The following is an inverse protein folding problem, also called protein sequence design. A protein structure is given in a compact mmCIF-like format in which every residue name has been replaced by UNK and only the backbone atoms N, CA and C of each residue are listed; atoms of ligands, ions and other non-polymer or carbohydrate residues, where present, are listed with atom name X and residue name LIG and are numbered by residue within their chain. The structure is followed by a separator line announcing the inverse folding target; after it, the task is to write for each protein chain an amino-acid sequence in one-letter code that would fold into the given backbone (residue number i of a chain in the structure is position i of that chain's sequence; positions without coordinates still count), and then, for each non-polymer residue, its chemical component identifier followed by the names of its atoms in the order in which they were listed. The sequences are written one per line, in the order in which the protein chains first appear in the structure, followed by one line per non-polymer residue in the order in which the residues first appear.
data_IF_738351834856
#
_entry.id   IF_738351834856
#
_cell.length_a   1.000
_cell.length_b   1.000
_cell.length_c   1.000
_cell.angle_alpha   90.00
_cell.angle_beta   90.00
_cell.angle_gamma   90.00
#
_symmetry.space_group_name_H-M   'P 1'
#
loop_
_entity.id
_entity.type
_entity.pdbx_description
1 polymer ?
#
# COMPACT_ATOMS: atom_id res chain seq x y z
N UNK A 1 -9.98 -14.37 6.30
CA UNK A 1 -9.96 -13.69 7.10
C UNK A 1 -11.30 -12.36 6.95
N UNK A 2 -12.59 -12.60 7.33
CA UNK A 2 -13.74 -11.72 6.76
C UNK A 2 -13.37 -10.26 6.66
N UNK A 3 -13.49 -9.32 5.67
CA UNK A 3 -13.78 -7.77 5.59
C UNK A 3 -14.14 -7.32 7.01
N UNK A 4 -15.40 -7.70 7.12
CA UNK A 4 -16.54 -7.32 7.87
C UNK A 4 -15.65 -7.01 9.66
N UNK A 5 -14.66 -7.96 9.42
CA UNK A 5 -13.58 -8.08 10.84
C UNK A 5 -12.45 -7.20 10.80
N UNK A 6 -12.30 -6.68 9.84
CA UNK A 6 -10.91 -6.59 9.92
C UNK A 6 -10.91 -4.69 10.75
N UNK A 7 -9.71 -4.66 11.16
CA UNK A 7 -9.36 -3.54 12.36
C UNK A 7 -8.00 -3.31 12.02
N UNK A 8 -7.54 -2.01 12.22
CA UNK A 8 -6.41 -1.78 12.70
C UNK A 8 -5.29 -1.61 11.81
N UNK A 9 -4.12 -2.36 12.02
CA UNK A 9 -3.52 -2.37 11.10
C UNK A 9 -3.78 -3.30 10.21
N UNK A 10 -4.49 -4.44 10.37
CA UNK A 10 -4.91 -4.84 9.40
C UNK A 10 -5.78 -4.34 7.87
N UNK A 11 -6.90 -3.73 8.37
CA UNK A 11 -7.61 -2.87 7.52
C UNK A 11 -6.70 -1.68 6.54
N UNK A 12 -5.59 -1.03 7.45
CA UNK A 12 -4.71 -0.62 6.97
C UNK A 12 -3.71 -1.27 5.87
N UNK A 13 -3.38 -2.44 5.93
CA UNK A 13 -2.93 -3.21 4.78
C UNK A 13 -3.51 -3.49 3.44
N UNK A 14 -5.10 -4.08 3.99
CA UNK A 14 -5.86 -4.20 2.86
C UNK A 14 -6.26 -3.06 2.33
N UNK A 15 -6.80 -1.87 3.19
CA UNK A 15 -6.84 -0.48 1.92
C UNK A 15 -5.49 -0.01 1.28
N UNK A 16 -4.53 -0.88 1.64
CA UNK A 16 -3.06 -0.52 1.02
C UNK A 16 -3.34 -0.80 -0.03
N UNK A 17 -3.36 -2.26 -0.51
CA UNK A 17 -3.80 -3.22 -1.08
C UNK A 17 -4.72 -3.20 -2.14
N UNK A 18 -5.51 -2.61 -1.79
CA UNK A 18 -6.82 -2.10 -2.56
C UNK A 18 -6.64 -0.94 -3.64
N UNK A 19 -5.88 -0.09 -2.93
CA UNK A 19 -5.03 0.91 -3.88
C UNK A 19 -4.15 0.48 -4.76
N UNK A 20 -4.07 0.09 -5.80
CA UNK A 20 -2.89 -0.89 -6.55
C UNK A 20 -2.61 0.15 -7.81
N UNK A 21 -3.14 1.14 -7.77
CA UNK A 21 -3.10 2.98 -8.16
C UNK A 21 -2.50 3.64 -7.99
N UNK A 22 -2.51 3.79 -6.69
CA UNK A 22 -1.67 5.07 -6.05
C UNK A 22 -0.51 4.36 -4.78
N UNK A 23 -0.70 3.08 -4.44
CA UNK A 23 0.36 2.43 -3.69
C UNK A 23 1.39 1.39 -4.79
N UNK A 24 2.73 1.52 -4.34
CA UNK A 24 3.67 0.94 -5.16
C UNK A 24 4.34 0.13 -4.21
N UNK A 25 4.20 0.13 -3.06
CA UNK A 25 5.29 -0.39 -1.74
C UNK A 25 4.51 -0.60 -0.78
N UNK A 26 4.28 -1.49 0.05
CA UNK A 26 4.19 -1.76 1.58
C UNK A 26 5.46 -1.58 2.33
N UNK A 27 5.67 -1.50 3.74
CA UNK A 27 6.49 -1.83 4.54
C UNK A 27 5.87 -1.66 5.84
N UNK A 28 6.51 -2.49 7.10
CA UNK A 28 5.82 -2.00 8.39
C UNK A 28 6.82 -1.71 9.26
N UNK A 29 6.28 -0.85 10.13
CA UNK A 29 7.13 0.25 11.32
C UNK A 29 6.39 -0.15 12.71
N UNK A 30 7.29 0.51 13.27
CA UNK A 30 6.97 -0.68 14.93
C UNK A 30 6.72 -1.35 15.07
N UNK A 31 7.71 -2.60 14.88
CA UNK A 31 7.52 -4.40 15.39
C UNK A 31 6.29 -4.46 14.01
N UNK A 32 6.01 -4.16 13.56
CA UNK A 32 5.02 -4.66 12.16
C UNK A 32 3.84 -4.24 12.68
N UNK A 33 3.42 -3.01 13.47
CA UNK A 33 1.97 -2.87 13.68
C UNK A 33 1.45 -1.43 13.40
N UNK A 34 2.61 -0.93 12.31
CA UNK A 34 1.98 0.29 11.26
C UNK A 34 2.30 -0.21 10.47
N UNK A 35 1.48 0.24 9.15
CA UNK A 35 1.97 0.37 7.98
C UNK A 35 2.62 1.01 7.38
N UNK A 36 3.28 1.32 6.10
CA UNK A 36 4.01 2.63 5.63
C UNK A 36 4.24 2.26 4.40
N UNK A 37 4.03 3.52 3.49
CA UNK A 37 4.22 3.08 1.71
C UNK A 37 4.32 3.69 1.18
N UNK A 38 4.97 3.56 0.14
CA UNK A 38 5.48 4.25 -1.35
C UNK A 38 4.49 4.36 -2.19
N UNK A 39 4.31 5.57 -2.82
CA UNK A 39 3.39 5.59 -3.62
C UNK A 39 3.47 7.04 -4.58
N UNK A 40 1.99 7.14 -5.11
CA UNK A 40 1.81 8.63 -5.82
C UNK A 40 0.10 8.71 -5.83
N UNK A 41 -0.75 9.10 -5.36
CA UNK A 41 -1.98 9.65 -5.85
C UNK A 41 -2.42 10.38 -6.40
N UNK A 42 -2.77 10.69 -7.88
CA UNK A 42 -2.81 11.32 -8.73
C UNK A 42 -1.54 12.48 -8.50
N UNK A 43 -0.51 12.00 -8.56
CA UNK A 43 0.53 12.85 -8.61
C UNK A 43 0.77 13.52 -7.47
N UNK A 44 0.25 13.10 -6.49
CA UNK A 44 0.65 13.64 -5.24
C UNK A 44 1.60 12.70 -4.45
N UNK A 45 2.81 12.31 -4.00
CA UNK A 45 3.38 11.46 -3.42
C UNK A 45 3.43 11.36 -1.69
N UNK A 46 3.43 9.83 -1.65
CA UNK A 46 3.00 9.50 -0.19
C UNK A 46 4.18 8.77 0.19
N UNK A 47 5.41 8.93 1.02
CA UNK A 47 6.08 7.86 1.66
C UNK A 47 6.15 8.15 2.87
N UNK A 48 5.56 7.12 3.58
CA UNK A 48 5.30 7.29 5.00
C UNK A 48 4.37 6.29 5.27
N UNK A 49 3.63 6.71 6.99
CA UNK A 49 2.88 6.12 7.92
C UNK A 49 1.34 6.15 7.09
N UNK A 50 1.06 5.38 7.02
CA UNK A 50 -0.11 5.08 6.24
C UNK A 50 -1.52 4.24 7.02
N UNK A 51 -2.17 5.30 7.79
CA UNK A 51 -2.90 4.13 8.98
C UNK A 51 -4.78 4.79 8.41
N UNK A 52 -5.13 4.86 7.32
CA UNK A 52 -6.59 5.05 7.31
C UNK A 52 -7.40 5.16 7.73
N UNK A 53 -6.97 3.97 8.75
CA UNK A 53 -8.47 3.31 10.00
C UNK A 53 -8.26 4.56 11.25
N UNK A 54 -7.51 5.22 11.26
CA UNK A 54 -7.70 6.48 12.50
C UNK A 54 -7.70 7.88 11.50
N UNK A 55 -6.82 8.02 10.02
CA UNK A 55 -6.68 9.32 9.66
C UNK A 55 -7.33 9.38 8.82
N UNK A 56 -8.64 10.20 8.85
CA UNK A 56 -8.98 10.87 7.66
C UNK A 56 -8.38 11.58 6.35
N UNK A 57 -7.46 11.95 6.29
CA UNK A 57 -6.05 12.18 5.95
C UNK A 57 -5.73 11.21 4.59
N UNK A 58 -5.54 9.99 5.21
CA UNK A 58 -5.14 8.23 4.59
C UNK A 58 -6.19 8.16 3.93
N UNK A 59 -7.49 8.22 4.82
CA UNK A 59 -8.73 7.65 4.36
C UNK A 59 -9.47 8.27 3.33
N UNK A 60 -8.71 9.81 2.90
CA UNK A 60 -9.55 10.74 1.77
C UNK A 60 -9.06 10.00 0.53
N UNK A 61 -8.14 9.32 0.20
CA UNK A 61 -7.83 8.50 -0.98
C UNK A 61 -8.61 7.73 -1.45
N UNK A 62 -9.43 6.61 -0.59
CA UNK A 62 -10.84 5.90 -0.46
C UNK A 62 -11.77 6.32 -0.70
N UNK A 63 -12.16 8.12 -0.17
CA UNK A 63 -13.43 8.58 -0.34
C UNK A 63 -13.35 9.13 -1.65
N UNK A 64 -12.32 9.81 -2.59
CA UNK A 64 -12.01 10.10 -3.91
C UNK A 64 -12.34 9.11 -4.57
N UNK A 65 -12.33 7.84 -4.21
CA UNK A 65 -12.68 6.55 -5.50
C UNK A 65 -13.77 6.40 -5.08
N UNK A 66 -14.40 6.90 -3.96
CA UNK A 66 -16.36 6.45 -4.47
C UNK A 66 -16.82 7.39 -5.27
N UNK A 67 -17.62 6.48 -6.58
CA UNK A 67 -18.54 6.95 -7.46
C UNK A 67 -19.53 7.71 -6.43
N UNK A 68 -20.21 6.75 -5.21
CA UNK A 68 -21.66 6.79 -4.88
C UNK A 68 -21.52 6.42 -3.60
N UNK A 69 -21.60 7.17 -2.75
CA UNK A 69 -21.75 6.73 -1.32
C UNK A 69 -23.20 7.59 -0.52
N UNK A 70 -23.72 6.22 0.16
CA UNK A 70 -24.63 6.16 0.97
C UNK A 70 -24.71 6.03 2.47
N UNK A 71 -24.96 7.37 3.23
CA UNK A 71 -24.96 6.74 4.72
C UNK A 71 -26.05 6.11 5.13
N UNK A 72 -26.28 5.04 5.87
CA UNK A 72 -27.46 4.84 6.14
C UNK A 72 -27.56 5.25 7.57
N UNK A 73 -28.78 5.23 7.86
CA UNK A 73 -29.27 5.77 9.56
C UNK A 73 -29.36 4.61 10.78
N UNK A 74 -28.23 5.33 11.69
CA UNK A 74 -27.70 4.37 12.40
C UNK A 74 -28.99 3.67 13.08
N UNK A 75 -28.53 2.87 14.02
CA UNK A 75 -29.96 2.11 14.85
C UNK A 75 -29.64 2.05 16.31
N UNK A 76 -28.06 1.99 16.14
CA UNK A 76 -27.09 1.75 17.38
C UNK A 76 -25.93 2.63 17.53
N UNK A 77 -25.74 3.50 18.33
CA UNK A 77 -24.98 4.22 18.52
C UNK A 77 -23.61 3.31 18.74
N UNK A 78 -22.86 4.08 17.79
CA UNK A 78 -21.40 3.62 17.63
C UNK A 78 -21.38 2.40 16.42
N UNK A 79 -22.69 2.28 15.55
CA UNK A 79 -22.57 1.55 14.38
C UNK A 79 -22.78 2.48 13.53
N UNK A 80 -21.83 2.42 12.44
CA UNK A 80 -21.99 3.49 11.22
C UNK A 80 -22.07 2.02 10.23
N UNK A 81 -22.92 2.75 8.49
CA UNK A 81 -23.10 1.50 7.75
C UNK A 81 -23.17 2.51 6.78
N UNK A 82 -22.74 2.20 5.81
CA UNK A 82 -22.82 2.77 4.16
C UNK A 82 -22.97 1.31 3.04
N UNK A 83 -23.63 2.16 1.88
CA UNK A 83 -23.56 2.21 0.72
C UNK A 83 -22.81 2.53 -0.17
N UNK A 84 -21.82 1.70 -1.07
CA UNK A 84 -21.24 2.46 -1.93
C UNK A 84 -20.88 1.95 -3.21
N UNK A 85 -20.43 2.68 -4.17
CA UNK A 85 -19.78 1.88 -5.57
C UNK A 85 -18.27 2.92 -5.79
N UNK A 86 -17.35 2.32 -5.77
CA UNK A 86 -15.96 2.46 -6.28
C UNK A 86 -16.17 2.24 -7.62
N UNK A 87 -14.71 2.98 -7.98
CA UNK A 87 -13.89 3.32 -9.31
C UNK A 87 -13.44 1.98 -9.69
N UNK A 88 -13.28 1.15 -10.55
CA UNK A 88 -13.27 0.01 -10.68
C UNK A 88 -13.44 -1.22 -9.72
N UNK A 89 -14.79 -1.00 -9.32
CA UNK A 89 -14.93 -1.77 -8.05
C UNK A 89 -16.04 -2.79 -8.62
N UNK A 90 -16.25 -3.94 -8.11
CA UNK A 90 -16.64 -5.19 -8.81
C UNK A 90 -18.52 -4.84 -8.93
N UNK A 91 -19.32 -4.18 -7.56
CA UNK A 91 -20.33 -3.96 -7.54
C UNK A 91 -20.78 -2.97 -6.31
N UNK A 92 -21.74 -2.60 -6.20
CA UNK A 92 -21.88 -2.08 -4.62
C UNK A 92 -21.78 -2.61 -3.73
N UNK A 93 -21.57 -2.11 -3.05
CA UNK A 93 -21.22 -2.86 -2.11
C UNK A 93 -21.15 -2.43 -0.15
N UNK A 94 -22.00 -3.31 0.89
CA UNK A 94 -22.05 -2.21 2.03
C UNK A 94 -20.73 -2.24 2.72
N UNK A 95 -20.43 -1.77 3.81
CA UNK A 95 -19.51 -1.42 4.75
C UNK A 95 -20.60 -1.06 6.48
N UNK A 96 -19.64 -1.80 7.31
CA UNK A 96 -20.38 -1.64 8.62
C UNK A 96 -19.22 -1.08 9.75
N UNK A 97 -19.58 -0.42 10.99
CA UNK A 97 -18.49 -0.55 12.02
C UNK A 97 -18.60 0.31 12.44
N UNK A 98 -17.47 1.03 13.27
CA UNK A 98 -18.00 1.62 14.76
C UNK A 98 -17.49 2.75 14.52
N UNK A 99 -17.30 3.07 13.27
CA UNK A 99 -17.28 4.58 12.54
C UNK A 99 -17.48 4.59 11.26
N UNK A 100 -17.92 5.84 10.60
CA UNK A 100 -18.29 5.69 9.23
C UNK A 100 -17.02 5.75 8.48
N UNK A 101 -16.04 6.12 9.00
CA UNK A 101 -14.77 5.71 8.63
C UNK A 101 -14.08 4.03 8.20
N UNK A 102 -14.28 3.72 9.40
CA UNK A 102 -14.23 2.03 8.95
C UNK A 102 -15.13 1.38 8.27
N UNK A 103 -16.72 1.99 8.34
CA UNK A 103 -17.56 1.10 7.58
C UNK A 103 -17.12 1.91 6.25
N UNK A 104 -16.60 2.88 5.80
CA UNK A 104 -16.20 3.05 4.37
C UNK A 104 -14.70 2.45 4.09
N UNK A 105 -13.94 2.43 4.59
CA UNK A 105 -12.62 1.29 4.33
C UNK A 105 -12.87 -0.22 4.39
N UNK A 106 -13.75 -0.35 5.43
CA UNK A 106 -14.48 -2.31 4.66
C UNK A 106 -15.11 -2.37 3.35
N UNK A 107 -16.05 -1.34 2.93
CA UNK A 107 -16.43 -1.11 1.86
C UNK A 107 -15.86 -1.47 0.52
N UNK A 108 -14.54 -0.60 0.88
CA UNK A 108 -13.69 -0.19 0.21
C UNK A 108 -12.84 -1.99 -0.51
N UNK A 109 -12.27 -2.27 0.72
CA UNK A 109 -11.54 -3.32 0.26
C UNK A 109 -12.66 -4.68 -0.31
N UNK A 110 -13.90 -4.62 0.41
CA UNK A 110 -14.88 -5.51 -0.28
C UNK A 110 -15.64 -5.53 -1.67
N UNK A 111 -15.28 -4.39 -1.90
CA UNK A 111 -15.33 -4.00 -3.32
C UNK A 111 -13.87 -4.69 -4.16
N UNK A 112 -13.20 -4.48 -3.73
CA UNK A 112 -11.89 -5.29 -4.53
C UNK A 112 -11.81 -6.84 -4.39
N UNK A 113 -11.92 -6.99 -3.10
CA UNK A 113 -11.24 -8.76 -2.91
C UNK A 113 -12.63 -9.67 -2.23
N UNK A 114 -13.79 -9.03 -2.20
CA UNK A 114 -14.92 -9.60 -2.06
C UNK A 114 -15.16 -9.08 -0.71
N UNK A 115 -15.73 -10.72 0.57
CA UNK A 115 -16.23 -10.74 1.74
C UNK A 115 -15.11 -11.25 2.57
N UNK A 116 -14.20 -11.46 1.70
CA UNK A 116 -13.13 -12.29 2.93
C UNK A 116 -11.19 -12.17 2.37
N UNK A 117 -10.61 -11.91 2.90
CA UNK A 117 -9.16 -11.98 2.29
C UNK A 117 -8.27 -12.65 3.26
N UNK A 118 -7.26 -12.73 2.72
CA UNK A 118 -5.83 -13.76 3.60
C UNK A 118 -5.15 -13.00 4.70
N UNK A 119 -4.78 -13.66 5.14
CA UNK A 119 -3.98 -12.87 6.66
C UNK A 119 -2.89 -11.66 5.62
N UNK A 120 -2.51 -10.86 6.74
CA UNK A 120 -1.27 -9.80 6.79
C UNK A 120 0.02 -10.60 6.42
N UNK A 121 0.45 -10.26 4.97
CA UNK A 121 1.72 -10.86 4.96
C UNK A 121 2.75 -9.41 5.72
N UNK A 122 3.38 -10.27 6.81
CA UNK A 122 4.10 -9.37 7.51
C UNK A 122 5.65 -8.71 6.44
N UNK A 123 5.60 -8.81 5.37
CA UNK A 123 7.23 -8.42 4.85
C UNK A 123 7.05 -7.08 3.68
N UNK A 124 8.16 -6.28 3.36
CA UNK A 124 8.16 -5.97 2.91
C UNK A 124 7.57 -5.92 1.23
N UNK A 125 6.25 -5.37 0.83
CA UNK A 125 5.96 -5.61 -0.73
C UNK A 125 6.03 -4.46 -1.81
N UNK A 126 6.32 -5.18 -2.90
CA UNK A 126 6.19 -4.61 -4.20
C UNK A 126 4.17 -5.01 -4.69
N UNK A 127 4.10 -3.61 -5.35
CA UNK A 127 2.79 -3.66 -5.91
C UNK A 127 2.97 -3.47 -7.04
N UNK A 128 2.63 -4.63 -7.98
CA UNK A 128 2.32 -4.47 -9.80
C UNK A 128 0.72 -4.98 -10.11
N UNK A 129 0.10 -3.48 -9.70
CA UNK A 129 -1.52 -4.21 -10.05
C UNK A 129 -1.74 -4.44 -8.71
N UNK A 130 -2.57 -6.05 -9.39
CA UNK A 130 -3.52 -6.52 -7.82
C UNK A 130 -2.46 -7.26 -7.36
N UNK A 131 -1.53 -7.31 -7.73
CA UNK A 131 -0.35 -8.54 -7.05
C UNK A 131 0.52 -7.43 -5.96
N UNK A 132 1.28 -8.48 -5.11
CA UNK A 132 1.88 -8.23 -4.06
C UNK A 132 2.78 -9.22 -4.38
N UNK A 133 4.58 -8.79 -4.71
CA UNK A 133 5.29 -9.60 -4.44
C UNK A 133 6.48 -8.95 -3.05
N UNK A 134 7.12 -10.00 -2.48
CA UNK A 134 7.54 -9.65 -1.33
C UNK A 134 9.11 -8.84 -1.76
N UNK A 135 9.77 -7.87 -1.30
CA UNK A 135 10.86 -7.35 -1.82
C UNK A 135 12.07 -7.88 -0.64
N UNK A 136 12.66 -8.73 -1.25
CA UNK A 136 13.82 -9.33 -0.98
C UNK A 136 15.10 -8.69 -0.54
N UNK A 137 15.57 -9.04 0.61
CA UNK A 137 16.95 -7.85 0.87
C UNK A 137 17.90 -8.90 -0.07
N UNK A 138 17.77 -9.90 -0.20
CA UNK A 138 19.16 -10.54 -1.20
C UNK A 138 19.04 -9.93 -2.47
N UNK A 139 17.54 -9.30 -2.97
CA UNK A 139 17.72 -8.83 -4.14
C UNK A 139 18.41 -7.20 -3.92
N UNK A 140 18.14 -6.36 -2.73
CA UNK A 140 18.52 -4.87 -2.72
C UNK A 140 20.17 -5.48 -2.42
N UNK A 141 20.65 -6.32 -2.24
CA UNK A 141 22.33 -6.32 -1.87
C UNK A 141 22.78 -7.10 -2.90
N UNK A 142 22.06 -7.78 -3.99
CA UNK A 142 22.80 -7.94 -5.36
C UNK A 142 22.89 -6.89 -6.20
N UNK A 143 21.95 -5.56 -5.97
CA UNK A 143 21.66 -4.99 -7.21
C UNK A 143 23.16 -4.07 -6.45
N UNK A 144 23.12 -3.76 -5.46
CA UNK A 144 24.30 -2.60 -4.52
C UNK A 144 25.70 -3.62 -4.71
N UNK A 145 25.64 -4.85 -5.28
CA UNK A 145 26.96 -5.53 -5.41
C UNK A 145 27.30 -4.55 -6.66
N UNK A 146 26.11 -5.49 -7.79
CA UNK A 146 26.32 -5.06 -9.11
C UNK A 146 26.84 -3.27 -9.32
N UNK A 147 26.33 -2.80 -8.76
CA UNK A 147 26.56 -1.38 -8.97
C UNK A 147 27.81 -0.70 -8.47
N UNK A 148 28.59 -1.91 -7.57
CA UNK A 148 29.93 -1.68 -6.68
C UNK A 148 31.18 -2.05 -7.88
N UNK A 149 30.54 -3.36 -8.46
CA UNK A 149 31.63 -3.30 -9.51
C UNK A 149 31.90 -3.07 -10.88
N UNK A 150 31.16 -2.41 -11.35
CA UNK A 150 30.75 -1.37 -12.11
C UNK A 150 31.95 0.03 -11.98
N UNK A 151 31.98 -0.05 -11.23
CA UNK A 151 33.34 1.36 -10.82
C UNK A 151 34.34 1.60 -10.83
N UNK A 152 35.00 0.34 -11.09
CA UNK A 152 36.22 0.06 -10.44
C UNK A 152 37.12 -0.02 -11.98
N UNK A 153 37.55 0.77 -12.45
CA UNK A 153 37.96 1.00 -13.66
C UNK A 153 39.35 0.20 -13.87
N UNK A 154 39.41 0.94 -13.29
CA UNK A 154 39.80 0.56 -13.60
C UNK A 154 40.50 1.09 -13.53
N UNK A 155 40.57 0.90 -13.72
CA UNK A 155 41.29 1.43 -13.91
C UNK A 155 42.21 1.48 -14.33
N UNK A 156 42.27 1.52 -14.52
CA UNK A 156 42.40 1.63 -14.42
C UNK A 156 43.06 1.73 -14.92
N UNK A 157 43.36 1.54 -14.61
CA UNK A 157 43.26 2.39 -15.38
C UNK A 157 44.01 2.14 -15.52
N UNK A 158 43.93 2.36 -15.67
CA UNK A 158 43.99 2.34 -15.44
C UNK A 158 44.66 2.79 -16.23
N UNK A 159 44.92 2.86 -15.96
CA UNK A 159 45.18 3.15 -16.50
C UNK A 159 46.27 3.23 -16.61
N UNK A 160 46.57 3.27 -16.71
CA UNK A 160 46.48 4.23 -17.13
C UNK A 160 47.64 3.99 -17.56
N UNK A 161 47.57 4.26 -17.47
CA UNK A 161 47.70 4.30 -17.67
C UNK A 161 48.86 4.36 -18.51
N UNK A 162 48.29 4.17 -18.62
CA UNK A 162 48.39 4.55 -18.78
C UNK A 162 49.64 5.05 -18.93
N UNK A 163 50.28 5.03 -19.25
CA UNK A 163 50.27 5.13 -19.90
C UNK A 163 51.11 6.24 -20.45
N UNK A 164 51.34 5.80 -20.25
CA UNK A 164 51.96 6.24 -20.13
C UNK A 164 53.01 6.49 -20.33
N UNK A 165 52.79 6.82 -20.84
CA UNK A 165 53.50 7.00 -21.35
C UNK A 165 54.66 7.54 -21.94
N UNK A 166 54.51 7.79 -22.13
CA UNK A 166 56.16 7.95 -22.51
C UNK A 166 56.31 7.77 -23.31
N UNK A 167 56.38 8.17 -23.35
CA UNK A 167 57.23 8.19 -24.47
C UNK A 167 57.65 7.73 -25.13
#
# INVERSE_FOLDING_TARGET
MNVADLTGFALDYWVARSLHDFVREIHFTDSGETVSIVGSDRGRPWDGRFTPSTSWEAAAAVLERAQRLEVRERTDPGAAHCVADFEGGRRTVEGRGDSLRVALLRAFVASRFGDSVDDVLHEAQRLTGERAEPISDRQVDEQEAGGSFQNMPSPDGQIGDIRSEPR
#
